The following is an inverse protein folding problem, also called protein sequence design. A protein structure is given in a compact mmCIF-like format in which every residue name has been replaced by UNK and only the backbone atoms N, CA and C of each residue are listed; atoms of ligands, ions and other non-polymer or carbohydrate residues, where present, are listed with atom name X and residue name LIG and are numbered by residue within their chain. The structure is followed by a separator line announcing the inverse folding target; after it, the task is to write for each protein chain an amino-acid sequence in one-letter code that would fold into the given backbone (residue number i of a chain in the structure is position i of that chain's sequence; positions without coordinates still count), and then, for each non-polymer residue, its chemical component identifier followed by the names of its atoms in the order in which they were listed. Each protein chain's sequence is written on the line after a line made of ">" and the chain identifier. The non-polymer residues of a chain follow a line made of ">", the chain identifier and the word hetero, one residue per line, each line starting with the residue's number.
data_IF_597451466371
#
_entry.id   IF_597451466371
#
_cell.length_a   1.000
_cell.length_b   1.000
_cell.length_c   1.000
_cell.angle_alpha   90.00
_cell.angle_beta   90.00
_cell.angle_gamma   90.00
#
_symmetry.space_group_name_H-M   'P 1'
#
loop_
_entity.id
_entity.type
_entity.pdbx_description
1 polymer ?
#
# COMPACT_ATOMS: atom_id res chain seq x y z
N UNK A 1 -4.13 0.12 20.16
CA UNK A 1 -4.65 2.01 19.78
C UNK A 1 -4.27 2.97 20.63
N UNK A 2 -3.62 3.28 21.47
CA UNK A 2 -3.88 4.40 22.51
C UNK A 2 -4.95 4.87 22.55
N UNK A 3 -6.55 4.43 23.67
CA UNK A 3 -7.41 5.22 23.38
C UNK A 3 -6.98 7.10 23.10
N UNK A 4 -7.84 7.36 22.79
CA UNK A 4 -8.24 9.01 22.30
C UNK A 4 -6.58 9.39 21.50
N UNK A 5 -6.01 8.55 21.13
CA UNK A 5 -4.57 9.13 20.60
C UNK A 5 -5.04 9.40 19.19
N UNK A 6 -4.35 10.58 18.89
CA UNK A 6 -4.52 11.89 18.28
C UNK A 6 -3.39 11.06 16.70
N UNK A 7 -4.16 10.88 15.55
CA UNK A 7 -3.24 10.77 14.49
C UNK A 7 -2.21 11.68 14.28
N UNK A 8 -0.83 11.32 13.98
CA UNK A 8 0.50 11.83 13.26
C UNK A 8 0.54 11.93 12.00
N UNK A 9 0.48 12.96 11.16
CA UNK A 9 0.88 12.79 9.83
C UNK A 9 2.44 12.82 9.60
N UNK A 10 3.18 12.32 9.05
CA UNK A 10 4.48 12.27 8.60
C UNK A 10 4.24 13.06 7.19
N UNK A 11 5.12 14.26 6.84
CA UNK A 11 5.75 14.75 5.58
C UNK A 11 6.88 14.32 5.46
N UNK A 12 7.33 13.99 3.67
CA UNK A 12 8.29 13.58 3.25
C UNK A 12 8.41 14.57 2.67
N UNK A 13 9.36 15.20 2.25
CA UNK A 13 9.67 15.72 0.87
C UNK A 13 10.68 15.48 0.31
N UNK A 14 11.03 15.71 -1.09
CA UNK A 14 12.05 15.11 -2.50
C UNK A 14 13.09 14.91 -1.78
N UNK A 15 14.14 16.13 -0.85
CA UNK A 15 15.17 16.24 -0.36
C UNK A 15 15.61 15.54 0.80
N UNK A 16 14.82 14.23 1.16
CA UNK A 16 14.71 13.31 2.40
C UNK A 16 14.32 13.95 3.90
N UNK A 17 14.19 15.07 3.69
CA UNK A 17 13.33 15.71 5.18
C UNK A 17 11.90 15.50 5.72
N UNK A 18 12.13 15.09 7.14
CA UNK A 18 10.93 14.84 7.11
C UNK A 18 10.00 15.30 8.44
N UNK A 19 8.93 16.38 8.90
CA UNK A 19 8.44 16.45 9.62
C UNK A 19 6.89 15.75 10.23
N UNK A 20 7.17 15.19 11.29
CA UNK A 20 5.69 14.92 11.58
C UNK A 20 4.93 15.89 12.27
N UNK A 21 3.81 16.12 12.22
CA UNK A 21 2.66 16.88 12.79
C UNK A 21 1.31 16.37 13.20
N UNK A 22 0.75 16.35 14.78
CA UNK A 22 -0.31 15.79 15.22
C UNK A 22 -1.48 16.70 14.22
N UNK A 23 -2.28 15.83 13.78
CA UNK A 23 -3.44 15.72 13.12
C UNK A 23 -4.85 16.60 13.96
N UNK A 24 -4.86 17.46 13.99
CA UNK A 24 -6.53 18.01 14.04
C UNK A 24 -7.12 18.68 13.29
N UNK A 25 -8.70 18.58 13.21
CA UNK A 25 -9.25 18.70 12.00
C UNK A 25 -9.35 20.40 12.03
N UNK A 26 -9.12 21.27 10.97
CA UNK A 26 -9.27 22.47 10.41
C UNK A 26 -7.74 23.51 11.07
N UNK A 27 -6.92 21.77 10.83
CA UNK A 27 -5.10 21.91 11.48
C UNK A 27 -4.64 22.57 10.24
N UNK A 28 -3.75 23.95 9.86
CA UNK A 28 -2.94 24.20 8.65
C UNK A 28 -1.94 24.42 8.63
N UNK A 29 -1.04 23.87 7.72
CA UNK A 29 0.23 24.07 7.21
C UNK A 29 0.89 24.77 6.14
N UNK A 30 1.55 25.61 6.36
CA UNK A 30 2.31 25.79 4.82
C UNK A 30 3.54 25.55 4.73
N UNK A 31 4.06 24.72 3.61
CA UNK A 31 5.29 24.11 3.35
C UNK A 31 5.91 25.63 2.37
N UNK A 32 6.77 25.64 2.52
CA UNK A 32 7.86 26.82 2.07
C UNK A 32 8.29 26.16 0.53
N UNK A 33 9.25 24.97 0.43
CA UNK A 33 9.76 24.58 -0.65
C UNK A 33 9.43 22.99 -0.37
N UNK A 34 8.28 21.86 -1.00
CA UNK A 34 7.53 22.98 -1.93
C UNK A 34 6.31 23.96 -0.87
N UNK A 35 6.24 24.99 -2.25
CA UNK A 35 5.23 25.81 -1.76
C UNK A 35 3.70 25.56 -1.45
N UNK A 36 3.29 24.81 -0.68
CA UNK A 36 2.18 23.78 -0.70
C UNK A 36 1.30 24.67 1.05
N UNK A 37 -0.17 24.46 0.81
CA UNK A 37 -0.92 24.63 2.18
C UNK A 37 -1.40 22.82 2.58
N UNK A 38 -0.95 22.67 3.27
CA UNK A 38 -1.23 21.50 4.08
C UNK A 38 -2.60 21.27 4.71
N UNK A 39 -3.76 21.07 4.86
CA UNK A 39 -5.07 20.89 6.18
C UNK A 39 -5.69 19.50 6.15
N UNK A 40 -5.83 19.16 7.51
CA UNK A 40 -6.19 18.12 7.89
C UNK A 40 -7.96 18.78 7.76
N UNK A 41 -8.64 18.18 6.73
CA UNK A 41 -9.98 18.33 6.18
C UNK A 41 -10.88 17.18 7.46
N UNK A 42 -10.53 16.08 7.43
CA UNK A 42 -11.40 14.86 7.93
C UNK A 42 -10.65 14.18 8.82
N UNK A 43 -11.02 13.22 9.98
CA UNK A 43 -10.00 12.32 10.27
C UNK A 43 -11.26 10.96 10.76
N UNK A 44 -11.05 9.99 10.23
CA UNK A 44 -11.63 9.08 10.13
C UNK A 44 -11.18 7.79 11.20
N UNK A 45 -11.59 7.26 12.50
CA UNK A 45 -11.39 6.04 12.84
C UNK A 45 -11.44 4.84 12.68
N UNK A 46 -12.67 4.94 11.82
CA UNK A 46 -12.54 3.37 11.02
C UNK A 46 -13.44 3.88 9.09
N UNK A 47 -12.50 4.18 8.60
CA UNK A 47 -12.81 4.50 7.29
C UNK A 47 -13.25 3.06 6.74
N UNK A 48 -14.67 3.33 6.11
CA UNK A 48 -14.80 2.33 5.39
C UNK A 48 -16.09 3.04 4.33
N UNK A 49 -15.53 2.32 3.07
CA UNK A 49 -15.99 2.50 1.82
C UNK A 49 -17.38 1.36 1.27
N UNK A 50 -18.45 2.43 1.06
CA UNK A 50 -19.32 1.31 1.44
C UNK A 50 -20.09 1.65 -0.51
N UNK A 51 -20.91 0.88 -0.82
CA UNK A 51 -22.04 1.41 -2.15
C UNK A 51 -21.13 0.26 -3.70
N UNK A 52 -21.60 0.48 -4.59
CA UNK A 52 -21.41 -0.01 -5.82
C UNK A 52 -20.76 1.11 -6.91
N UNK A 53 -19.67 1.60 -7.70
CA UNK A 53 -19.29 2.30 -8.72
C UNK A 53 -18.71 3.59 -7.15
N UNK A 54 -18.57 4.82 -7.40
CA UNK A 54 -18.03 5.72 -7.08
C UNK A 54 -17.55 6.12 -5.28
N UNK A 55 -18.47 5.06 -4.34
CA UNK A 55 -18.26 4.51 -3.27
C UNK A 55 -18.62 6.07 -2.38
N UNK A 56 -19.46 5.88 -1.13
CA UNK A 56 -19.42 6.80 -0.35
C UNK A 56 -18.13 5.95 1.07
N UNK A 57 -17.55 7.06 1.33
CA UNK A 57 -16.76 7.28 2.27
C UNK A 57 -17.65 7.56 3.79
N UNK A 58 -17.54 6.67 4.93
CA UNK A 58 -18.31 6.95 6.02
C UNK A 58 -17.29 6.65 7.11
N UNK A 59 -17.36 7.39 8.24
CA UNK A 59 -16.72 6.95 9.54
C UNK A 59 -17.50 6.13 10.54
N UNK A 60 -17.36 4.66 10.58
CA UNK A 60 -18.00 3.58 11.23
C UNK A 60 -18.18 3.41 12.46
N UNK A 61 -18.85 3.60 13.37
CA UNK A 61 -18.41 4.05 14.86
C UNK A 61 -18.11 2.40 15.85
N UNK A 62 -17.61 2.36 16.38
CA UNK A 62 -16.47 1.51 16.45
C UNK A 62 -15.13 1.26 17.16
N UNK A 63 -14.65 0.43 17.52
CA UNK A 63 -13.15 0.58 17.89
C UNK A 63 -12.00 0.93 16.40
N UNK A 64 -11.01 1.71 16.80
CA UNK A 64 -10.39 2.30 15.37
C UNK A 64 -9.60 1.17 14.79
N UNK A 65 -10.18 0.59 13.71
CA UNK A 65 -9.75 -0.78 12.59
C UNK A 65 -8.95 -0.18 11.77
N UNK A 66 -9.77 0.87 10.97
CA UNK A 66 -9.20 1.95 9.91
C UNK A 66 -9.06 2.95 9.80
N UNK A 67 -8.08 3.37 10.71
CA UNK A 67 -8.12 4.73 10.79
C UNK A 67 -7.34 5.55 9.72
N UNK A 68 -7.70 6.68 8.97
CA UNK A 68 -7.56 7.44 8.09
C UNK A 68 -7.78 8.92 8.44
N UNK A 69 -6.45 10.09 7.84
CA UNK A 69 -6.71 11.28 7.78
C UNK A 69 -7.05 11.87 6.39
N UNK A 70 -8.36 12.87 6.19
CA UNK A 70 -8.10 13.13 4.72
C UNK A 70 -7.40 14.71 4.91
N UNK A 71 -6.32 14.78 3.85
CA UNK A 71 -5.54 16.22 3.67
C UNK A 71 -5.77 16.88 2.26
N UNK A 72 -6.27 18.11 2.71
CA UNK A 72 -6.15 19.11 1.44
C UNK A 72 -4.82 19.34 1.59
N UNK A 73 -4.64 19.38 -0.33
CA UNK A 73 -3.08 20.18 -0.39
C UNK A 73 -3.79 21.39 -1.52
N UNK A 74 -3.24 22.29 -1.66
CA UNK A 74 -3.41 23.47 -1.91
C UNK A 74 -2.23 24.10 -2.34
N UNK A 75 -1.81 24.37 -3.70
CA UNK A 75 -0.42 24.30 -4.32
C UNK A 75 -0.67 26.24 -4.78
N UNK A 76 0.97 26.61 -5.39
CA UNK A 76 1.04 27.54 -5.92
C UNK A 76 0.25 28.62 -7.08
N UNK A 77 -0.21 27.74 -7.73
CA UNK A 77 -1.04 27.70 -8.91
C UNK A 77 -2.37 27.30 -8.88
N UNK A 78 -3.00 27.51 -7.29
CA UNK A 78 -4.27 27.24 -7.02
C UNK A 78 -4.74 25.85 -7.37
N UNK A 79 -3.99 24.57 -7.64
CA UNK A 79 -4.20 23.40 -7.80
C UNK A 79 -4.94 22.82 -6.27
N UNK A 80 -5.74 22.60 -6.33
CA UNK A 80 -6.47 22.18 -4.99
C UNK A 80 -6.58 20.66 -5.25
N UNK A 81 -6.29 19.33 -4.47
CA UNK A 81 -6.23 18.13 -4.33
C UNK A 81 -6.78 17.69 -3.13
N UNK A 82 -7.19 16.40 -2.93
CA UNK A 82 -7.77 15.92 -1.32
C UNK A 82 -7.16 14.32 -1.56
N UNK A 83 -6.75 14.12 0.11
CA UNK A 83 -5.57 13.50 -0.11
C UNK A 83 -5.84 12.18 0.80
N UNK A 84 -6.40 10.89 1.04
CA UNK A 84 -6.54 10.10 1.81
C UNK A 84 -5.75 8.85 1.76
N UNK A 85 -4.94 9.79 3.50
CA UNK A 85 -3.91 9.05 4.01
C UNK A 85 -4.05 7.87 5.24
N UNK A 86 -4.34 6.77 4.52
CA UNK A 86 -4.65 5.62 5.33
C UNK A 86 -3.72 5.02 6.05
N UNK A 87 -3.82 4.20 7.32
CA UNK A 87 -3.14 3.81 8.56
C UNK A 87 -2.80 1.98 8.43
N UNK A 88 -3.88 1.92 7.31
CA UNK A 88 -3.59 -0.16 6.97
C UNK A 88 -4.02 0.41 5.29
N UNK A 89 -3.65 -0.82 4.62
CA UNK A 89 -3.78 -1.16 3.08
C UNK A 89 -2.38 -0.69 2.29
N UNK A 90 -3.10 -0.47 0.97
CA UNK A 90 -2.54 -0.67 -0.23
C UNK A 90 -2.41 1.19 -1.17
N UNK A 91 -3.21 1.88 -0.32
CA UNK A 91 -3.06 3.17 0.14
C UNK A 91 -2.13 3.92 1.24
N UNK A 92 -1.15 3.43 1.95
CA UNK A 92 -0.28 3.85 2.49
C UNK A 92 0.76 5.08 2.09
N UNK A 93 -0.08 6.56 2.08
CA UNK A 93 0.77 7.33 1.96
C UNK A 93 0.48 7.29 0.50
N UNK A 94 -0.35 8.71 0.07
CA UNK A 94 -0.34 8.95 -1.00
C UNK A 94 1.24 10.06 -1.74
N UNK A 95 1.90 9.59 -3.01
CA UNK A 95 3.12 10.56 -3.11
C UNK A 95 2.19 11.05 -4.69
N UNK A 96 2.96 12.33 -4.44
CA UNK A 96 2.33 13.57 -5.45
C UNK A 96 3.53 14.35 -5.48
N UNK A 97 4.16 14.09 -6.87
CA UNK A 97 5.13 14.35 -7.14
C UNK A 97 6.39 14.78 -6.52
N UNK A 98 6.39 15.54 -5.53
CA UNK A 98 7.41 16.25 -4.56
C UNK A 98 7.32 16.18 -3.19
N UNK A 99 5.44 15.52 -2.55
CA UNK A 99 5.43 15.04 -1.10
C UNK A 99 4.94 14.00 -0.67
N UNK A 100 5.48 13.23 -0.06
CA UNK A 100 5.02 11.75 0.39
C UNK A 100 4.23 12.18 1.71
N UNK A 101 2.92 11.84 1.71
CA UNK A 101 2.27 11.99 3.07
C UNK A 101 2.38 10.26 3.62
N UNK A 102 2.28 10.24 5.01
CA UNK A 102 1.84 9.12 5.85
C UNK A 102 1.20 9.32 6.93
N UNK A 103 0.38 8.08 7.26
CA UNK A 103 0.00 7.99 8.65
C UNK A 103 0.84 7.34 9.64
N UNK A 104 1.47 8.33 10.89
CA UNK A 104 2.15 7.43 11.80
C UNK A 104 1.37 6.91 13.12
N UNK A 105 1.21 6.04 13.40
CA UNK A 105 0.82 5.35 14.60
C UNK A 105 1.25 6.00 15.84
N UNK A 106 0.63 6.63 17.05
CA UNK A 106 1.33 7.32 17.83
C UNK A 106 2.20 6.26 18.77
N UNK A 107 2.97 6.22 19.32
CA UNK A 107 3.94 5.28 20.47
C UNK A 107 2.87 4.88 21.38
N UNK A 108 3.01 3.21 21.36
CA UNK A 108 2.01 3.10 22.31
C UNK A 108 2.56 3.42 23.63
N UNK A 109 1.70 4.14 24.65
CA UNK A 109 1.98 4.84 26.15
C UNK A 109 2.08 4.01 27.21
N UNK A 110 3.36 4.04 27.75
CA UNK A 110 3.45 3.09 28.89
C UNK A 110 3.88 1.36 28.63
N UNK A 111 4.53 1.65 27.44
CA UNK A 111 4.75 0.22 26.79
C UNK A 111 5.97 0.45 26.35
N UNK A 112 7.39 -0.68 27.54
CA UNK A 112 8.50 -0.19 27.37
C UNK A 112 8.80 -1.56 26.34
N UNK A 113 10.15 -1.35 25.82
CA UNK A 113 10.71 -2.60 25.21
C UNK A 113 11.84 -3.58 25.98
N UNK A 114 11.43 -4.79 25.74
CA UNK A 114 12.38 -5.87 26.03
C UNK A 114 13.88 -5.00 26.24
N UNK A 115 14.21 -5.04 27.64
CA UNK A 115 15.53 -4.07 28.02
C UNK A 115 16.70 -4.71 27.68
N UNK A 116 16.70 -5.88 27.06
CA UNK A 116 17.84 -6.70 26.67
C UNK A 116 18.25 -6.26 25.42
N UNK A 117 16.96 -6.48 24.48
CA UNK A 117 16.77 -6.83 23.07
C UNK A 117 16.32 -4.73 22.31
N UNK A 118 15.46 -4.31 23.05
CA UNK A 118 15.19 -3.10 22.63
C UNK A 118 13.77 -3.63 21.72
N UNK A 119 13.83 -4.71 21.45
CA UNK A 119 12.44 -5.34 20.50
C UNK A 119 11.30 -5.56 21.52
N UNK A 120 9.92 -5.50 20.44
CA UNK A 120 8.40 -5.54 21.14
C UNK A 120 8.71 -6.35 22.09
N UNK A 121 7.88 -5.94 23.92
CA UNK A 121 8.14 -7.50 24.25
C UNK A 121 6.13 -6.41 25.04
N UNK A 122 5.65 -7.64 25.38
CA UNK A 122 4.20 -7.50 25.64
C UNK A 122 4.10 -8.78 27.19
N UNK A 123 3.73 -8.79 28.12
CA UNK A 123 3.31 -9.79 29.54
C UNK A 123 1.67 -9.80 29.00
N UNK A 124 1.06 -10.83 28.87
CA UNK A 124 -0.10 -11.37 28.72
C UNK A 124 -0.54 -12.15 29.70
N UNK A 125 -1.83 -11.31 30.46
CA UNK A 125 -2.65 -12.45 31.36
C UNK A 125 -3.66 -13.26 30.43
N UNK A 126 -3.77 -14.65 30.36
CA UNK A 126 -4.71 -15.24 29.69
C UNK A 126 -5.28 -16.08 30.62
N UNK A 127 -6.28 -15.97 30.96
CA UNK A 127 -7.55 -16.63 31.58
C UNK A 127 -8.81 -17.24 31.06
N UNK A 128 -8.69 -18.91 31.21
CA UNK A 128 -9.36 -19.56 30.93
C UNK A 128 -10.36 -20.45 32.17
N UNK A 129 -11.83 -20.60 32.16
CA UNK A 129 -12.44 -20.75 33.33
C UNK A 129 -11.30 -20.38 34.38
N UNK A 130 -11.48 -21.30 35.17
CA UNK A 130 -10.47 -21.13 36.53
C UNK A 130 -8.69 -20.69 36.43
N UNK A 131 -8.23 -21.26 35.33
CA UNK A 131 -6.54 -21.27 35.00
C UNK A 131 -6.24 -20.04 34.44
N UNK A 132 -5.38 -19.65 35.33
CA UNK A 132 -4.64 -17.82 34.59
C UNK A 132 -3.15 -17.90 34.26
N UNK A 133 -2.95 -17.82 33.39
CA UNK A 133 -1.50 -17.78 32.53
C UNK A 133 -0.68 -16.85 32.56
N UNK A 134 0.42 -15.95 33.36
CA UNK A 134 1.01 -15.44 32.76
C UNK A 134 2.32 -15.42 32.00
N UNK A 135 2.22 -14.64 31.20
CA UNK A 135 3.44 -14.71 29.81
C UNK A 135 3.95 -13.54 29.50
N UNK A 136 5.39 -13.77 29.36
CA UNK A 136 5.75 -12.57 28.45
C UNK A 136 6.24 -12.98 26.72
N UNK A 137 5.62 -12.26 26.41
CA UNK A 137 5.59 -12.49 24.70
C UNK A 137 7.09 -11.80 24.34
N UNK A 138 8.37 -12.03 23.85
CA UNK A 138 8.90 -11.35 23.37
C UNK A 138 9.68 -11.43 22.28
N UNK A 139 9.50 -10.40 21.17
CA UNK A 139 10.17 -11.00 19.83
C UNK A 139 11.81 -11.62 19.47
N UNK A 140 12.62 -11.98 19.40
CA UNK A 140 13.94 -11.63 18.90
C UNK A 140 14.45 -11.40 17.40
N UNK A 141 15.68 -11.23 17.76
CA UNK A 141 16.49 -10.39 16.15
C UNK A 141 16.40 -11.01 14.99
N UNK A 142 16.08 -12.10 15.13
CA UNK A 142 16.06 -12.87 13.76
C UNK A 142 14.35 -13.58 13.58
N UNK A 143 13.59 -13.27 14.61
CA UNK A 143 11.90 -13.34 14.19
C UNK A 143 10.93 -12.28 14.00
N UNK A 144 10.32 -12.73 12.64
CA UNK A 144 9.24 -11.64 12.89
C UNK A 144 7.91 -11.61 13.97
N UNK A 145 7.91 -12.38 14.18
CA UNK A 145 6.81 -12.81 15.01
C UNK A 145 7.42 -13.86 16.34
N UNK A 146 7.24 -13.33 17.78
CA UNK A 146 6.30 -14.75 19.05
C UNK A 146 5.34 -15.32 18.40
N UNK A 147 5.15 -16.30 19.27
CA UNK A 147 3.96 -17.34 18.94
C UNK A 147 4.29 -18.06 20.34
N UNK A 148 2.67 -18.39 20.71
CA UNK A 148 2.37 -19.23 21.74
C UNK A 148 1.13 -20.19 21.30
N UNK A 149 1.15 -21.98 21.73
CA UNK A 149 0.13 -22.49 21.02
C UNK A 149 -0.65 -22.03 22.62
N UNK A 150 -1.97 -22.33 22.31
CA UNK A 150 -3.22 -21.72 23.56
C UNK A 150 -3.67 -22.71 23.99
N UNK A 151 -3.29 -23.74 23.37
CA UNK A 151 -3.71 -25.53 24.29
C UNK A 151 -2.62 -25.71 25.24
N UNK A 152 -1.01 -25.88 24.61
CA UNK A 152 -0.25 -26.12 25.85
C UNK A 152 -0.11 -24.66 26.65
N UNK A 153 -0.16 -24.03 26.39
CA UNK A 153 -0.61 -22.64 27.26
C UNK A 153 -1.26 -22.93 28.78
N UNK A 154 -2.58 -22.79 28.61
CA UNK A 154 -3.26 -22.95 29.14
C UNK A 154 -3.93 -23.79 29.47
N UNK A 155 -2.90 -25.28 29.50
CA UNK A 155 -3.58 -26.56 29.44
C UNK A 155 -4.73 -27.19 29.23
N UNK A 156 -5.24 -26.79 27.43
CA UNK A 156 -6.89 -26.91 27.61
C UNK A 156 -6.83 -28.77 27.09
N UNK A 157 -7.88 -29.07 27.01
CA UNK A 157 -8.27 -30.16 26.74
C UNK A 157 -8.37 -29.95 25.29
N UNK A 158 -8.13 -31.17 24.14
CA UNK A 158 -8.52 -30.69 21.97
C UNK A 158 -9.66 -30.26 21.99
N UNK A 159 -10.73 -31.25 23.07
CA UNK A 159 -12.35 -31.06 22.91
C UNK A 159 -12.74 -29.70 23.14
N UNK A 160 -12.22 -29.08 24.04
CA UNK A 160 -12.22 -27.56 24.31
C UNK A 160 -11.94 -26.47 23.37
N UNK A 161 -11.06 -26.82 22.21
CA UNK A 161 -10.72 -26.08 21.14
C UNK A 161 -11.41 -26.36 19.84
N UNK A 162 -11.75 -27.66 19.23
CA UNK A 162 -12.24 -28.01 18.64
C UNK A 162 -13.50 -29.18 18.77
N UNK A 163 -14.54 -28.28 18.20
CA UNK A 163 -15.86 -28.90 18.26
C UNK A 163 -15.71 -30.00 16.93
N UNK A 164 -16.36 -31.19 17.70
CA UNK A 164 -16.45 -32.72 17.15
C UNK A 164 -16.14 -32.91 15.60
N UNK A 165 -16.14 -31.74 14.81
CA UNK A 165 -16.04 -31.74 13.16
C UNK A 165 -15.03 -30.90 12.67
N UNK A 166 -14.45 -30.11 13.86
CA UNK A 166 -12.95 -29.62 13.49
C UNK A 166 -11.76 -29.86 12.77
N UNK A 167 -11.41 -30.43 11.74
CA UNK A 167 -10.06 -30.83 11.69
C UNK A 167 -8.59 -29.34 11.96
N UNK A 168 -8.25 -29.80 12.84
CA UNK A 168 -6.99 -28.90 12.94
C UNK A 168 -6.65 -27.32 13.15
N UNK A 169 -7.56 -26.74 13.72
CA UNK A 169 -7.14 -25.51 14.04
C UNK A 169 -6.19 -24.98 15.41
N UNK A 170 -5.43 -25.21 15.21
CA UNK A 170 -3.95 -24.59 16.12
C UNK A 170 -4.64 -23.03 16.23
N UNK A 171 -4.66 -23.12 18.19
CA UNK A 171 -5.00 -21.45 18.16
C UNK A 171 -4.15 -20.92 18.61
N UNK A 172 -2.96 -20.26 18.24
CA UNK A 172 -2.04 -19.63 18.59
C UNK A 172 -1.70 -17.94 18.97
N UNK A 173 -1.22 -17.34 19.76
CA UNK A 173 -1.65 -16.48 20.14
C UNK A 173 -0.07 -15.65 19.37
N UNK A 174 0.10 -14.57 18.88
CA UNK A 174 1.14 -13.72 18.21
C UNK A 174 1.22 -12.52 18.79
N UNK A 175 3.05 -11.86 18.69
CA UNK A 175 2.99 -10.98 19.00
C UNK A 175 3.79 -10.63 17.52
N UNK A 176 3.55 -10.04 16.73
CA UNK A 176 4.45 -9.77 15.67
C UNK A 176 5.29 -8.45 15.46
N UNK A 177 6.35 -8.42 15.31
CA UNK A 177 6.83 -7.48 15.36
C UNK A 177 6.51 -6.40 13.88
N UNK A 178 6.14 -5.04 14.20
CA UNK A 178 6.43 -4.08 12.95
C UNK A 178 6.90 -3.96 12.27
N UNK A 179 7.70 -4.71 11.25
CA UNK A 179 8.62 -4.55 10.32
C UNK A 179 7.76 -2.88 9.95
N UNK A 180 8.47 -1.94 9.71
CA UNK A 180 8.41 -1.27 8.84
C UNK A 180 7.91 -1.62 7.20
N UNK A 181 6.92 -0.89 6.89
CA UNK A 181 6.80 -1.26 4.87
C UNK A 181 8.16 -0.61 4.43
N UNK A 182 8.49 -1.93 3.39
CA UNK A 182 10.33 -1.60 3.37
C UNK A 182 9.51 -0.73 1.60
N UNK A 183 10.35 0.75 1.90
CA UNK A 183 9.30 1.74 1.28
C UNK A 183 10.13 1.37 -0.28
N UNK A 184 11.46 1.16 -0.74
CA UNK A 184 11.41 1.24 -1.94
C UNK A 184 12.43 -0.17 -2.06
N UNK A 185 12.38 -0.92 -3.13
CA UNK A 185 13.54 -2.13 -3.46
C UNK A 185 14.02 -1.99 -4.69
N UNK A 186 15.40 -1.44 -4.87
CA UNK A 186 16.27 -1.37 -5.76
C UNK A 186 17.10 -2.45 -6.34
N UNK A 187 17.26 -3.00 -7.38
CA UNK A 187 17.74 -4.47 -7.87
C UNK A 187 19.11 -3.84 -8.64
N UNK A 188 20.42 -3.46 -8.59
CA UNK A 188 20.89 -3.49 -9.72
C UNK A 188 21.23 -4.46 -10.55
N UNK A 189 20.34 -4.61 -11.77
CA UNK A 189 20.36 -5.65 -13.00
C UNK A 189 21.39 -5.41 -14.16
N UNK A 190 22.31 -6.33 -14.18
CA UNK A 190 23.32 -6.15 -15.49
C UNK A 190 22.95 -7.35 -16.20
N UNK A 191 22.68 -6.95 -17.83
CA UNK A 191 22.40 -8.10 -19.04
C UNK A 191 23.49 -7.88 -19.34
N UNK A 192 24.06 -9.06 -19.74
CA UNK A 192 25.69 -9.84 -20.56
C UNK A 192 25.40 -10.17 -21.58
N UNK A 193 25.60 -10.32 -23.12
CA UNK A 193 26.01 -10.98 -23.84
C UNK A 193 27.23 -11.28 -24.10
N UNK A 194 27.53 -12.47 -24.86
CA UNK A 194 29.19 -12.78 -24.60
C UNK A 194 30.04 -12.24 -23.39
N UNK A 195 29.44 -12.08 -22.62
CA UNK A 195 30.63 -11.62 -21.22
C UNK A 195 30.76 -9.86 -21.48
N UNK A 196 30.11 -9.50 -22.19
CA UNK A 196 29.66 -7.81 -21.96
C UNK A 196 28.81 -7.20 -21.71
N UNK A 197 28.91 -6.26 -21.13
CA UNK A 197 27.52 -5.83 -20.41
C UNK A 197 26.66 -5.03 -21.59
N UNK A 198 25.63 -5.31 -21.83
CA UNK A 198 25.13 -4.58 -22.92
C UNK A 198 23.76 -3.86 -22.08
N UNK A 199 23.41 -3.73 -21.04
CA UNK A 199 22.31 -3.09 -20.65
C UNK A 199 22.58 -2.74 -19.02
N UNK A 200 22.84 -1.78 -18.26
CA UNK A 200 22.52 -1.91 -16.70
C UNK A 200 21.75 -1.05 -16.19
N UNK A 201 20.99 -1.49 -15.03
CA UNK A 201 19.70 -0.33 -14.73
C UNK A 201 19.49 -1.00 -13.30
N UNK A 202 19.30 -0.17 -12.09
CA UNK A 202 19.08 -0.26 -11.23
C UNK A 202 17.73 -0.39 -11.43
N UNK A 203 16.81 -0.82 -11.00
CA UNK A 203 15.17 -1.46 -11.41
C UNK A 203 14.90 -1.17 -9.93
N UNK A 204 13.64 -0.86 -10.12
CA UNK A 204 12.68 -0.34 -9.17
C UNK A 204 10.99 -0.33 -9.09
N UNK A 205 10.07 -1.04 -8.42
CA UNK A 205 8.21 -1.34 -8.52
C UNK A 205 8.11 -0.27 -10.00
N UNK A 206 7.52 -0.78 -10.51
CA UNK A 206 7.53 0.20 -12.10
C UNK A 206 8.38 0.33 -12.95
N UNK A 207 9.30 0.04 -12.59
CA UNK A 207 10.55 0.81 -13.23
C UNK A 207 11.64 -0.17 -14.09
N UNK A 208 10.71 -0.82 -14.65
CA UNK A 208 11.52 -2.55 -15.55
C UNK A 208 12.57 -1.67 -16.79
N UNK A 209 13.47 -2.52 -16.10
CA UNK A 209 14.93 -2.47 -17.43
C UNK A 209 14.13 -3.29 -18.81
N UNK A 210 14.63 -2.62 -19.44
CA UNK A 210 13.84 -3.00 -21.18
C UNK A 210 15.44 -3.21 -22.14
N UNK A 211 15.53 -4.36 -22.26
CA UNK A 211 16.87 -4.97 -23.43
C UNK A 211 16.16 -5.78 -24.28
N UNK A 212 16.55 -5.91 -25.69
CA UNK A 212 16.30 -6.80 -26.97
C UNK A 212 14.91 -7.29 -27.13
N UNK A 213 13.83 -6.36 -26.71
CA UNK A 213 12.23 -6.56 -26.49
C UNK A 213 11.87 -7.37 -25.62
N UNK A 214 12.34 -7.29 -24.40
CA UNK A 214 12.12 -8.36 -23.07
C UNK A 214 12.11 -6.42 -22.04
N UNK A 215 10.92 -6.91 -21.36
CA UNK A 215 10.49 -6.69 -19.80
C UNK A 215 11.52 -6.97 -18.56
N UNK A 216 11.99 -6.37 -17.96
CA UNK A 216 12.20 -7.21 -16.49
C UNK A 216 11.92 -6.10 -15.54
N UNK A 217 11.22 -6.99 -15.11
CA UNK A 217 10.64 -6.65 -13.75
C UNK A 217 11.03 -7.05 -12.51
N UNK A 218 10.66 -6.29 -11.68
CA UNK A 218 10.77 -6.99 -10.22
C UNK A 218 9.14 -7.09 -9.80
N UNK A 219 8.91 -8.78 -9.63
CA UNK A 219 8.08 -8.93 -9.22
C UNK A 219 7.68 -9.29 -7.84
N UNK A 220 8.59 -9.90 -6.84
CA UNK A 220 8.17 -9.69 -5.53
C UNK A 220 9.60 -9.48 -4.71
N UNK A 221 9.95 -9.40 -3.56
CA UNK A 221 10.98 -9.86 -2.63
C UNK A 221 10.89 -10.14 -1.47
N UNK A 222 11.61 -10.81 -0.39
CA UNK A 222 11.07 -11.77 0.42
C UNK A 222 12.77 -11.91 1.09
N UNK A 223 12.85 -12.36 2.28
CA UNK A 223 13.20 -12.86 3.27
C UNK A 223 13.46 -14.74 2.89
N UNK A 224 14.29 -15.42 2.58
CA UNK A 224 14.50 -17.06 2.82
C UNK A 224 14.12 -17.26 4.08
N UNK A 225 14.04 -18.83 4.82
CA UNK A 225 13.91 -19.13 6.32
C UNK A 225 15.46 -18.93 6.68
N UNK A 226 16.35 -18.16 6.18
CA UNK A 226 17.90 -17.99 7.14
C UNK A 226 17.94 -16.61 7.33
N UNK A 227 16.54 -15.56 6.61
CA UNK A 227 16.52 -14.29 7.03
C UNK A 227 17.77 -13.80 5.81
N UNK A 228 17.59 -14.04 4.82
CA UNK A 228 18.72 -13.86 3.80
C UNK A 228 17.08 -13.07 2.77
N UNK A 229 17.69 -11.80 2.26
CA UNK A 229 17.07 -11.25 0.94
C UNK A 229 17.30 -12.01 -0.30
N UNK A 230 16.01 -11.75 -0.77
CA UNK A 230 15.98 -12.27 -2.55
C UNK A 230 15.06 -11.36 -3.22
N UNK A 231 14.98 -11.27 -4.22
CA UNK A 231 14.47 -10.33 -5.36
C UNK A 231 13.82 -11.67 -6.08
N UNK A 232 12.58 -11.32 -6.72
CA UNK A 232 12.03 -12.01 -8.04
C UNK A 232 11.61 -11.14 -8.93
N UNK A 233 12.44 -11.61 -9.76
CA UNK A 233 12.58 -11.01 -11.30
C UNK A 233 11.51 -11.81 -12.45
N UNK A 234 10.69 -11.07 -13.11
CA UNK A 234 9.13 -11.79 -14.11
C UNK A 234 9.66 -11.11 -15.47
N UNK A 235 10.50 -11.68 -16.36
CA UNK A 235 10.59 -11.32 -17.52
C UNK A 235 9.76 -11.31 -18.46
N UNK A 236 8.97 -10.47 -19.34
CA UNK A 236 8.04 -10.10 -20.67
C UNK A 236 8.55 -9.90 -21.86
N UNK A 237 7.85 -10.59 -22.91
CA UNK A 237 8.70 -10.18 -23.90
C UNK A 237 7.09 -9.16 -25.01
N UNK A 238 7.94 -8.72 -25.52
CA UNK A 238 7.18 -7.46 -26.76
C UNK A 238 6.32 -8.63 -27.70
N UNK A 239 6.37 -9.41 -27.60
CA UNK A 239 6.53 -10.72 -29.14
C UNK A 239 4.69 -10.45 -29.21
N UNK A 240 3.94 -10.17 -30.05
CA UNK A 240 2.58 -9.88 -30.03
C UNK A 240 1.58 -8.49 -30.07
N UNK A 241 3.15 -7.38 -29.75
CA UNK A 241 2.44 -6.11 -29.23
C UNK A 241 1.92 -5.08 -30.56
N UNK A 242 2.79 -5.33 -31.76
CA UNK A 242 2.12 -4.80 -32.65
C UNK A 242 1.06 -5.29 -33.25
N UNK A 243 0.75 -6.36 -32.77
CA UNK A 243 -0.36 -7.30 -33.18
C UNK A 243 -1.81 -6.36 -32.60
N UNK A 244 -1.74 -6.25 -31.68
CA UNK A 244 -3.06 -5.09 -30.47
C UNK A 244 -2.94 -4.17 -30.97
N UNK A 245 -1.44 -3.41 -31.14
CA UNK A 245 -2.15 -1.62 -31.75
C UNK A 245 -3.10 -1.46 -33.07
N UNK A 246 -2.07 -2.83 -33.78
CA UNK A 246 -3.40 -2.70 -34.96
C UNK A 246 -4.63 -2.83 -35.04
N UNK A 247 -5.32 -3.85 -33.84
CA UNK A 247 -6.07 -3.85 -33.56
C UNK A 247 -7.12 -2.34 -33.40
N UNK A 248 -6.05 -1.71 -31.98
CA UNK A 248 -6.96 -0.56 -31.96
C UNK A 248 -6.64 0.73 -32.72
N UNK A 249 -5.61 0.91 -33.53
CA UNK A 249 -5.99 1.57 -34.77
C UNK A 249 -7.30 1.08 -36.01
N UNK A 250 -7.45 -0.09 -36.29
CA UNK A 250 -8.57 -0.46 -36.97
C UNK A 250 -10.24 -0.25 -36.36
N UNK A 251 -9.96 -0.22 -34.86
CA UNK A 251 -11.12 0.22 -34.04
C UNK A 251 -11.03 2.03 -34.39
N UNK A 252 -10.46 2.64 -34.06
CA UNK A 252 -10.32 3.88 -33.97
C UNK A 252 -10.58 4.63 -35.19
N UNK A 253 -9.99 3.68 -36.11
CA UNK A 253 -10.82 4.05 -37.54
C UNK A 253 -11.73 4.08 -38.25
N UNK A 254 -12.31 2.76 -37.39
CA UNK A 254 -13.97 2.29 -37.73
C UNK A 254 -14.97 3.30 -37.53
N UNK A 255 -14.35 3.66 -36.28
CA UNK A 255 -15.03 5.09 -35.65
C UNK A 255 -15.30 6.49 -36.32
N UNK A 256 -13.93 6.40 -36.68
CA UNK A 256 -13.47 7.78 -37.27
C UNK A 256 -14.66 8.18 -39.29
N UNK A 257 -14.50 6.87 -39.11
CA UNK A 257 -14.98 6.43 -41.01
C UNK A 257 -16.98 6.36 -40.58
N UNK A 258 -17.18 5.88 -39.18
CA UNK A 258 -18.90 6.17 -39.20
C UNK A 258 -19.40 7.51 -39.17
N UNK A 259 -18.66 8.04 -38.19
CA UNK A 259 -18.81 9.75 -37.11
C UNK A 259 -18.38 10.73 -37.85
N UNK A 260 -17.30 10.34 -39.21
CA UNK A 260 -17.36 11.48 -39.52
C UNK A 260 -16.93 11.51 -41.68
N UNK A 261 -16.40 10.27 -41.72
CA UNK A 261 -16.24 10.21 -43.31
C UNK A 261 -17.63 9.77 -43.68
N UNK A 262 -18.18 8.73 -43.23
CA UNK A 262 -19.85 8.23 -43.91
C UNK A 262 -20.56 9.25 -44.23
N UNK A 263 -20.80 10.26 -43.12
CA UNK A 263 -21.80 11.35 -43.71
C UNK A 263 -21.51 12.68 -43.87
N UNK A 264 -20.18 12.74 -43.92
CA UNK A 264 -19.78 13.72 -45.31
C UNK A 264 -19.94 13.58 -46.65
N UNK A 265 -19.39 11.74 -46.28
CA UNK A 265 -19.41 11.51 -48.25
C UNK A 265 -21.55 11.48 -48.72
N UNK A 266 -22.14 11.17 -47.89
CA UNK A 266 -23.64 11.05 -48.13
C UNK A 266 -24.42 12.53 -48.45
N UNK A 267 -23.50 13.63 -47.46
CA UNK A 267 -23.76 14.97 -47.49
C UNK A 267 -23.38 15.62 -49.17
N UNK A 268 -22.37 14.94 -49.60
CA UNK A 268 -22.24 15.67 -51.21
C UNK A 268 -22.68 14.53 -52.34
N UNK A 269 -23.04 13.18 -51.88
CA UNK A 269 -24.31 12.59 -52.65
C UNK A 269 -25.30 13.15 -52.93
N UNK A 270 -25.95 13.69 -51.75
CA UNK A 270 -27.56 14.39 -51.60
C UNK A 270 -27.22 15.21 -52.45
N UNK A 271 -26.35 16.26 -52.73
CA UNK A 271 -26.56 17.76 -52.98
C UNK A 271 -25.55 17.69 -54.50
N UNK A 272 -24.98 16.42 -55.44
CA UNK A 272 -25.48 15.67 -56.57
C UNK A 272 -26.46 15.68 -57.22
N UNK A 273 -27.32 15.51 -56.36
CA UNK A 273 -29.17 14.88 -57.23
C UNK A 273 -30.06 15.85 -56.99
N UNK A 274 -29.94 17.00 -56.10
CA UNK A 274 -30.64 17.36 -55.93
C UNK A 274 -30.26 19.15 -56.84
N UNK A 275 -29.41 18.96 -57.97
CA UNK A 275 -29.18 19.74 -58.70
C UNK A 275 -29.56 19.83 -60.04
N UNK A 276 -30.98 20.57 -60.39
CA UNK A 276 -31.65 20.68 -60.91
C UNK A 276 -32.49 21.59 -61.06
#
# INVERSE_FOLDING_TARGET
>A
YVKDAKPVLEISLADGSKTTLTAEVGQEWLLKDPQVRVEIVQIFTNLKVMGTGKGHVVNVPGPPKNPAVVVRLERADGEETHQYVNARGLFHGQEDDDLKLRYVFPEPEGAEPDPNTGLPAMEILLKHKETSQKVWMITHKNQTRAWFNLVDLLALEEKDVHGEHAHQRQVNLYLAKMQGQIKDYKSDLIVQEEGRTVAEKTIEVNGPLHYGGYHFYQSSYGQDQKGRWYTALAVSSDSGLSLVYIGFALMVGGMFWLFWFKPILSYFTTRRDNGD
#
